data_IF_355271396513
#
_entry.id   IF_355271396513
#
_cell.length_a   1.000
_cell.length_b   1.000
_cell.length_c   1.000
_cell.angle_alpha   90.00
_cell.angle_beta   90.00
_cell.angle_gamma   90.00
#
_symmetry.space_group_name_H-M   'P 1'
#
loop_
_entity.id
_entity.type
_entity.pdbx_description
1 polymer ?
#
# COMPACT_ATOMS: atom_id res chain seq x y z
N UNK A 1 32.09 1.08 41.57
CA UNK A 1 33.32 0.63 41.45
C UNK A 1 34.35 1.92 41.52
N UNK A 2 34.95 2.32 40.04
CA UNK A 2 36.28 3.31 40.44
C UNK A 2 35.88 5.01 40.58
N UNK A 3 34.62 5.45 40.96
CA UNK A 3 33.98 6.52 41.61
C UNK A 3 34.07 6.48 43.06
N UNK A 4 33.80 5.21 43.96
CA UNK A 4 33.96 4.74 45.04
C UNK A 4 35.40 4.93 45.19
N UNK A 5 36.54 4.06 44.51
CA UNK A 5 38.31 4.16 44.67
C UNK A 5 38.49 5.87 44.89
N UNK A 6 37.85 6.32 43.93
CA UNK A 6 38.00 7.74 43.69
C UNK A 6 37.76 8.27 44.95
N UNK A 7 36.57 8.44 45.72
CA UNK A 7 36.01 9.66 46.56
C UNK A 7 36.94 9.00 48.20
N UNK A 8 37.24 7.70 48.25
CA UNK A 8 37.63 7.00 49.34
C UNK A 8 39.08 7.37 49.60
N UNK A 9 39.65 7.64 48.84
CA UNK A 9 40.91 8.02 48.23
C UNK A 9 41.43 9.39 47.94
N UNK A 10 40.48 9.83 48.30
CA UNK A 10 40.77 11.65 47.71
C UNK A 10 41.32 12.59 48.40
N UNK A 11 41.29 12.11 50.07
CA UNK A 11 42.29 12.86 50.65
C UNK A 11 43.41 11.92 51.45
N UNK A 12 43.94 10.77 51.51
CA UNK A 12 44.92 9.77 51.77
C UNK A 12 45.50 9.75 50.46
N UNK A 13 45.50 9.52 49.25
CA UNK A 13 45.86 9.18 48.02
C UNK A 13 45.72 9.68 46.71
N UNK A 14 45.73 10.65 46.51
CA UNK A 14 45.04 11.93 45.57
C UNK A 14 45.77 11.27 44.13
N UNK A 15 46.84 10.97 44.47
CA UNK A 15 47.37 9.92 43.06
C UNK A 15 46.54 8.83 42.61
N UNK A 16 46.35 7.81 43.50
CA UNK A 16 45.28 6.87 43.08
C UNK A 16 43.72 7.09 43.00
N UNK A 17 43.38 8.08 43.63
CA UNK A 17 41.96 9.07 43.11
C UNK A 17 41.98 9.44 41.64
N UNK A 18 42.74 10.22 40.65
CA UNK A 18 43.07 10.83 40.39
C UNK A 18 43.06 9.66 38.87
N UNK A 19 44.15 8.77 38.74
CA UNK A 19 44.08 7.44 38.41
C UNK A 19 42.56 6.73 37.85
N UNK A 20 42.07 6.73 38.96
CA UNK A 20 40.66 5.96 38.83
C UNK A 20 39.66 6.90 38.37
N UNK A 21 39.51 8.00 38.57
CA UNK A 21 38.71 9.42 37.76
C UNK A 21 39.71 9.22 36.06
N UNK A 22 40.43 9.35 35.84
CA UNK A 22 40.90 9.29 34.35
C UNK A 22 40.63 7.68 33.92
N UNK A 23 40.43 6.97 35.13
CA UNK A 23 39.92 5.53 33.90
C UNK A 23 37.92 5.29 34.33
N UNK A 24 37.67 5.98 34.78
CA UNK A 24 36.21 6.45 34.73
C UNK A 24 35.83 7.18 33.22
N UNK A 25 36.77 8.45 33.46
CA UNK A 25 36.48 9.01 31.85
C UNK A 25 36.71 8.45 30.57
N UNK A 26 37.47 7.75 30.57
CA UNK A 26 38.07 7.24 29.38
C UNK A 26 36.71 5.76 29.31
N UNK A 27 36.35 5.39 30.16
CA UNK A 27 34.84 4.72 30.22
C UNK A 27 33.84 5.49 29.73
N UNK A 28 33.55 6.42 30.24
CA UNK A 28 32.60 7.33 29.93
C UNK A 28 32.47 8.06 28.25
N UNK A 29 33.94 8.31 27.79
CA UNK A 29 33.92 8.24 26.55
C UNK A 29 33.23 7.01 25.75
N UNK A 30 33.92 6.02 25.82
CA UNK A 30 33.82 4.71 25.33
C UNK A 30 32.35 4.45 24.77
N UNK A 31 31.62 4.41 25.91
CA UNK A 31 30.18 4.22 25.85
C UNK A 31 29.81 5.67 25.34
N UNK A 32 29.68 6.70 25.18
CA UNK A 32 29.12 7.55 24.00
C UNK A 32 29.94 7.30 22.94
N UNK A 33 31.06 6.78 22.56
CA UNK A 33 31.05 6.44 21.24
C UNK A 33 30.18 5.46 20.94
N UNK A 34 30.34 3.94 21.64
CA UNK A 34 29.35 2.81 21.43
C UNK A 34 27.88 3.27 21.14
N UNK A 35 27.34 4.38 21.77
CA UNK A 35 26.27 4.78 21.94
C UNK A 35 25.93 5.77 20.17
N UNK A 36 26.84 6.26 19.90
CA UNK A 36 26.75 6.56 18.80
C UNK A 36 26.64 5.71 17.81
N UNK A 37 27.48 4.42 17.66
CA UNK A 37 28.10 3.61 16.70
C UNK A 37 26.84 2.62 16.41
N UNK A 38 25.70 2.52 17.74
CA UNK A 38 24.91 1.90 18.11
C UNK A 38 23.64 2.46 16.95
N UNK A 39 23.28 3.85 17.25
CA UNK A 39 22.46 4.80 16.25
C UNK A 39 22.73 4.48 14.99
N UNK A 40 24.14 4.65 14.69
CA UNK A 40 23.94 4.57 12.98
C UNK A 40 23.70 2.99 12.93
N UNK A 41 24.47 2.08 13.26
CA UNK A 41 23.54 0.69 12.88
C UNK A 41 22.40 0.67 12.82
N UNK A 42 21.60 1.38 14.05
CA UNK A 42 19.96 0.81 13.69
C UNK A 42 19.44 1.83 12.49
N UNK A 43 19.60 2.81 11.98
CA UNK A 43 19.54 4.06 11.11
C UNK A 43 19.91 2.59 10.05
N UNK A 44 20.96 2.21 9.89
CA UNK A 44 21.18 1.19 8.68
C UNK A 44 20.84 0.24 8.68
N UNK A 45 20.15 -0.68 9.88
CA UNK A 45 19.35 -1.94 9.54
C UNK A 45 17.85 -1.29 9.19
N UNK A 46 17.57 -0.24 9.47
CA UNK A 46 16.16 0.05 9.43
C UNK A 46 16.21 0.70 7.43
N UNK A 47 16.91 1.16 7.14
CA UNK A 47 17.36 1.54 5.60
C UNK A 47 17.43 0.31 4.86
N UNK A 48 18.10 -0.86 5.42
CA UNK A 48 18.52 -2.11 5.10
C UNK A 48 16.73 -2.90 4.49
N UNK A 49 16.42 -2.53 5.89
CA UNK A 49 14.87 -3.52 6.01
C UNK A 49 13.96 -2.45 4.94
N UNK A 50 13.87 -1.83 5.12
CA UNK A 50 12.94 -0.50 3.84
C UNK A 50 13.40 -1.24 2.75
N UNK A 51 14.91 -1.59 2.50
CA UNK A 51 15.26 -1.58 0.80
C UNK A 51 15.12 -3.34 0.69
N UNK A 52 15.37 -4.07 1.46
CA UNK A 52 14.88 -5.46 1.66
C UNK A 52 12.96 -5.53 1.37
N UNK A 53 12.12 -5.07 1.37
CA UNK A 53 10.82 -4.64 1.76
C UNK A 53 10.49 -4.40 0.02
N UNK A 54 11.32 -3.04 -0.07
CA UNK A 54 11.15 -2.54 -1.52
C UNK A 54 11.66 -3.68 -2.67
N UNK A 55 12.49 -3.88 -2.92
CA UNK A 55 12.79 -5.39 -3.72
C UNK A 55 11.81 -6.56 -3.71
N UNK A 56 11.40 -6.97 -2.51
CA UNK A 56 9.92 -7.65 -2.64
C UNK A 56 8.76 -7.56 -3.26
N UNK A 57 8.29 -5.72 -2.78
CA UNK A 57 7.38 -5.29 -3.41
C UNK A 57 7.28 -5.11 -5.18
N UNK A 58 8.77 -4.73 -5.93
CA UNK A 58 9.71 -4.22 -6.90
C UNK A 58 9.33 -6.23 -7.91
N UNK A 59 9.72 -7.40 -7.09
CA UNK A 59 9.12 -8.63 -7.44
C UNK A 59 8.50 -9.52 -7.63
N UNK A 60 6.95 -8.77 -6.98
CA UNK A 60 5.70 -9.03 -6.95
C UNK A 60 5.29 -8.26 -8.14
N UNK A 61 5.53 -7.10 -8.13
CA UNK A 61 5.23 -6.34 -9.19
C UNK A 61 5.56 -6.46 -10.64
N UNK A 62 6.85 -7.26 -10.77
CA UNK A 62 7.33 -7.68 -12.05
C UNK A 62 6.51 -9.03 -12.47
N UNK A 63 6.44 -10.19 -11.36
CA UNK A 63 5.48 -11.28 -11.48
C UNK A 63 4.24 -10.69 -12.19
N UNK A 64 3.54 -10.19 -11.35
CA UNK A 64 2.44 -9.55 -11.98
C UNK A 64 2.36 -9.00 -13.31
N UNK A 65 3.27 -8.07 -13.39
CA UNK A 65 2.91 -7.50 -14.60
C UNK A 65 3.25 -8.68 -15.83
N UNK A 66 4.12 -9.63 -15.63
CA UNK A 66 4.42 -10.61 -16.42
C UNK A 66 3.09 -11.62 -16.83
N UNK A 67 2.45 -11.77 -16.02
CA UNK A 67 0.99 -13.07 -15.65
C UNK A 67 -0.04 -12.01 -16.19
N UNK A 68 -0.18 -10.56 -15.97
CA UNK A 68 -1.18 -9.80 -17.00
C UNK A 68 -0.97 -9.61 -18.42
N UNK A 69 0.78 -9.06 -18.80
CA UNK A 69 1.02 -9.50 -20.40
C UNK A 69 0.95 -10.80 -20.89
N UNK A 70 1.10 -12.45 -20.18
CA UNK A 70 0.73 -13.11 -20.38
C UNK A 70 -0.67 -13.69 -20.45
N UNK A 71 -1.67 -12.89 -19.64
CA UNK A 71 -3.09 -13.34 -19.81
C UNK A 71 -3.70 -12.38 -20.93
N UNK A 72 -2.96 -11.07 -21.13
CA UNK A 72 -3.72 -10.62 -22.64
C UNK A 72 -3.24 -10.92 -23.61
N UNK A 73 -1.55 -11.98 -23.73
CA UNK A 73 -0.73 -12.50 -24.73
C UNK A 73 -1.68 -12.75 -26.39
N UNK A 74 -2.81 -12.97 -25.64
CA UNK A 74 -3.91 -14.03 -26.87
C UNK A 74 -4.87 -12.65 -26.90
N UNK A 75 -4.86 -11.49 -26.63
CA UNK A 75 -6.04 -10.57 -26.75
C UNK A 75 -5.09 -9.23 -27.47
N UNK A 76 -4.83 -9.58 -28.59
CA UNK A 76 -4.41 -8.56 -29.87
C UNK A 76 -4.84 -7.36 -29.27
N UNK A 77 -4.30 -6.36 -29.97
CA UNK A 77 -5.31 -5.12 -29.60
C UNK A 77 -6.47 -5.29 -31.00
N UNK A 78 -6.02 -5.61 -32.30
CA UNK A 78 -7.64 -6.06 -33.12
C UNK A 78 -8.40 -7.22 -32.83
N UNK A 79 -7.86 -7.76 -31.77
CA UNK A 79 -8.78 -8.52 -31.14
C UNK A 79 -10.20 -7.78 -30.01
N UNK A 80 -9.51 -7.43 -29.62
CA UNK A 80 -10.32 -6.26 -28.65
C UNK A 80 -11.56 -5.05 -29.44
N UNK A 81 -11.18 -4.55 -30.41
CA UNK A 81 -11.46 -3.64 -31.39
C UNK A 81 -12.65 -4.72 -32.13
N UNK A 82 -12.71 -6.31 -32.56
CA UNK A 82 -13.20 -7.09 -32.84
C UNK A 82 -14.09 -7.69 -31.95
N UNK A 83 -14.18 -7.71 -30.77
CA UNK A 83 -14.71 -8.44 -29.30
C UNK A 83 -15.46 -6.44 -29.35
N UNK A 84 -15.15 -5.85 -29.38
CA UNK A 84 -16.17 -4.14 -28.66
C UNK A 84 -17.44 -3.98 -30.16
N UNK A 85 -17.03 -4.71 -31.35
CA UNK A 85 -17.73 -4.52 -32.48
C UNK A 85 -18.70 -5.35 -32.48
N UNK A 86 -18.52 -6.73 -32.19
CA UNK A 86 -19.57 -7.82 -31.63
C UNK A 86 -20.22 -7.11 -30.48
N UNK A 87 -20.06 -6.29 -29.55
CA UNK A 87 -20.52 -6.32 -28.11
C UNK A 87 -21.82 -5.42 -29.06
N UNK A 88 -21.27 -3.97 -29.90
CA UNK A 88 -21.85 -3.16 -30.29
C UNK A 88 -22.62 -4.06 -31.11
N UNK A 89 -22.46 -4.98 -31.73
CA UNK A 89 -23.53 -5.45 -32.67
C UNK A 89 -24.88 -5.92 -32.38
N UNK A 90 -24.82 -6.90 -30.93
CA UNK A 90 -24.99 -8.02 -30.42
C UNK A 90 -26.05 -6.79 -29.64
N UNK A 91 -25.54 -5.49 -29.06
CA UNK A 91 -26.62 -4.41 -28.69
C UNK A 91 -27.71 -4.31 -29.66
N UNK A 92 -27.23 -3.81 -30.70
CA UNK A 92 -27.94 -3.30 -32.09
C UNK A 92 -29.11 -4.55 -31.93
N UNK A 93 -28.79 -5.42 -32.08
CA UNK A 93 -29.51 -7.19 -32.13
C UNK A 93 -30.45 -7.47 -30.75
N UNK A 94 -30.03 -6.58 -29.79
CA UNK A 94 -31.19 -6.83 -28.44
C UNK A 94 -31.86 -5.77 -28.56
N UNK A 95 -31.89 -4.40 -28.81
CA UNK A 95 -32.62 -3.34 -29.37
C UNK A 95 -33.92 -3.81 -30.64
N UNK A 96 -33.59 -4.38 -31.83
CA UNK A 96 -33.94 -5.25 -32.22
C UNK A 96 -35.36 -6.16 -32.00
N UNK A 97 -34.52 -6.99 -31.35
CA UNK A 97 -35.64 -7.60 -30.43
C UNK A 97 -36.34 -7.14 -29.31
N UNK A 98 -36.08 -6.11 -28.60
CA UNK A 98 -36.74 -5.64 -27.78
C UNK A 98 -38.15 -4.67 -28.29
N UNK A 99 -37.52 -4.08 -29.37
CA UNK A 99 -38.65 -3.45 -30.24
C UNK A 99 -39.90 -4.11 -31.32
N UNK A 100 -38.84 -5.84 -31.57
CA UNK A 100 -39.85 -6.76 -32.13
C UNK A 100 -40.80 -7.03 -30.78
N UNK A 101 -40.52 -7.25 -29.99
CA UNK A 101 -41.42 -7.88 -28.52
C UNK A 101 -42.47 -6.74 -28.69
N UNK A 102 -41.77 -5.64 -28.09
CA UNK A 102 -42.48 -4.50 -28.29
C UNK A 102 -43.58 -4.31 -29.10
N UNK A 103 -43.64 -3.98 -30.19
CA UNK A 103 -44.75 -3.75 -31.28
C UNK A 103 -45.36 -5.22 -31.75
N UNK A 104 -45.39 -6.29 -30.89
CA UNK A 104 -45.98 -7.63 -31.16
C UNK A 104 -46.88 -7.70 -30.26
N UNK A 105 -47.26 -6.56 -29.42
CA UNK A 105 -48.36 -6.29 -28.41
C UNK A 105 -48.85 -4.64 -28.60
N UNK A 106 -49.60 -3.83 -28.94
CA UNK A 106 -50.09 -2.69 -28.66
C UNK A 106 -51.11 -2.63 -27.35
N UNK A 107 -50.34 -3.10 -26.36
CA UNK A 107 -51.07 -2.92 -25.58
C UNK A 107 -51.78 -1.43 -25.20
N UNK A 108 -53.01 -1.20 -26.31
CA UNK A 108 -53.76 -0.25 -26.03
C UNK A 108 -54.27 0.20 -24.17
N UNK A 109 -53.24 0.56 -23.78
CA UNK A 109 -53.19 0.99 -22.41
C UNK A 109 -53.78 2.47 -22.37
N UNK A 110 -55.00 2.47 -22.01
CA UNK A 110 -56.09 3.79 -21.97
C UNK A 110 -55.41 5.07 -20.86
N UNK A 111 -54.77 5.50 -22.02
CA UNK A 111 -54.34 7.06 -21.20
C UNK A 111 -55.17 7.88 -19.91
N UNK A 112 -56.37 7.76 -20.15
CA UNK A 112 -57.83 8.24 -19.05
C UNK A 112 -57.84 7.35 -18.09
N UNK A 113 -57.73 5.83 -18.14
CA UNK A 113 -57.47 4.73 -16.55
C UNK A 113 -56.01 5.50 -16.13
N UNK A 114 -55.06 5.80 -16.44
CA UNK A 114 -53.95 5.45 -15.71
C UNK A 114 -53.94 6.92 -15.20
N UNK A 115 -54.38 8.15 -16.12
CA UNK A 115 -54.28 9.48 -15.53
C UNK A 115 -55.39 9.46 -13.98
N UNK A 116 -56.50 8.67 -14.16
CA UNK A 116 -57.25 8.66 -13.16
C UNK A 116 -56.68 7.93 -11.79
N UNK A 117 -55.64 6.85 -11.82
CA UNK A 117 -55.18 6.12 -10.90
C UNK A 117 -53.97 7.15 -10.56
N UNK A 118 -53.63 8.24 -11.48
CA UNK A 118 -52.28 9.05 -10.69
C UNK A 118 -52.71 9.83 -9.78
N UNK A 119 -54.32 10.38 -9.99
CA UNK A 119 -55.06 11.39 -9.69
C UNK A 119 -55.59 11.06 -8.17
N UNK A 120 -55.42 9.84 -8.03
CA UNK A 120 -55.94 8.87 -6.47
C UNK A 120 -54.70 9.12 -5.66
N UNK A 121 -53.25 8.73 -6.33
CA UNK A 121 -52.01 8.26 -5.47
C UNK A 121 -51.55 9.91 -5.37
N UNK A 122 -52.05 11.02 -5.58
CA UNK A 122 -51.97 12.02 -5.05
C UNK A 122 -52.85 12.83 -4.33
N UNK A 123 -53.93 12.58 -3.86
CA UNK A 123 -54.21 12.30 -2.78
C UNK A 123 -54.07 11.51 -1.51
#
# INVERSE_FOLDING_TARGET
MQLTIAKTNSASNKRLALQALKRKKNLEKQQQHIDGVLQTLEYQKSTLENASINAEVLGVLASTSKSLKDAHKGMDIDKVQDIMEEISEQHDIGKEIEEAISNQNPLNIDENELLAELDELAE
#
